data_IF_673132909063
#
_entry.id   IF_673132909063
#
_cell.length_a   1.000
_cell.length_b   1.000
_cell.length_c   1.000
_cell.angle_alpha   90.00
_cell.angle_beta   90.00
_cell.angle_gamma   90.00
#
_symmetry.space_group_name_H-M   'P 1'
#
loop_
_entity.id
_entity.type
_entity.pdbx_description
1 polymer ?
#
# COMPACT_ATOMS: atom_id res chain seq x y z
N UNK A 1 -28.99 -21.09 -2.20
CA UNK A 1 -28.29 -20.56 -1.16
C UNK A 1 -27.74 -21.84 -0.07
N UNK A 2 -26.99 -21.66 0.93
CA UNK A 2 -26.23 -22.61 1.66
C UNK A 2 -26.27 -21.70 2.58
N UNK A 3 -26.80 -22.43 4.06
CA UNK A 3 -26.66 -21.87 5.52
C UNK A 3 -24.99 -22.07 5.74
N UNK A 4 -24.69 -21.06 6.68
CA UNK A 4 -23.41 -20.98 7.57
C UNK A 4 -23.94 -20.81 9.08
N UNK A 5 -23.49 -21.32 9.87
CA UNK A 5 -23.81 -20.88 11.31
C UNK A 5 -22.18 -20.46 12.10
N UNK A 6 -22.30 -19.28 12.59
CA UNK A 6 -21.24 -18.36 12.67
C UNK A 6 -21.58 -18.39 14.57
N UNK A 7 -20.58 -18.78 15.53
CA UNK A 7 -20.28 -18.54 16.75
C UNK A 7 -18.85 -16.88 16.87
N UNK A 8 -20.20 -16.23 17.36
CA UNK A 8 -19.76 -14.93 17.87
C UNK A 8 -19.91 -15.06 19.66
N UNK A 9 -18.66 -14.01 20.11
CA UNK A 9 -18.32 -13.82 21.74
C UNK A 9 -19.89 -12.28 21.46
N UNK A 10 -20.35 -12.47 22.88
CA UNK A 10 -21.52 -11.30 23.33
C UNK A 10 -21.24 -10.01 23.09
N UNK A 11 -19.99 -9.38 22.85
CA UNK A 11 -19.48 -8.34 22.63
C UNK A 11 -19.06 -7.70 20.91
N UNK A 12 -18.76 -9.04 20.45
CA UNK A 12 -19.17 -8.48 19.05
C UNK A 12 -20.35 -9.14 18.23
N UNK A 13 -20.89 -9.40 18.65
CA UNK A 13 -22.40 -9.61 18.63
C UNK A 13 -23.22 -8.52 18.73
N UNK A 14 -23.09 -7.59 19.82
CA UNK A 14 -23.74 -6.57 20.05
C UNK A 14 -23.17 -5.31 19.08
N UNK A 15 -21.78 -5.54 18.58
CA UNK A 15 -21.16 -4.25 18.10
C UNK A 15 -21.53 -4.71 16.46
N UNK A 16 -21.90 -5.73 16.16
CA UNK A 16 -22.41 -6.10 14.64
C UNK A 16 -24.09 -5.83 14.27
N UNK A 17 -24.65 -5.93 15.63
CA UNK A 17 -25.75 -5.35 15.59
C UNK A 17 -26.05 -3.88 15.43
N UNK A 18 -25.58 -2.96 16.32
CA UNK A 18 -25.45 -1.79 16.20
C UNK A 18 -24.90 -0.91 14.89
N UNK A 19 -23.72 -1.64 14.55
CA UNK A 19 -23.50 -1.49 13.08
C UNK A 19 -24.47 -2.06 11.93
N UNK A 20 -25.65 -2.80 11.99
CA UNK A 20 -26.52 -3.21 11.46
C UNK A 20 -27.61 -1.76 10.99
N UNK A 21 -27.93 -1.55 12.67
CA UNK A 21 -28.73 -0.79 12.88
C UNK A 21 -27.96 0.84 12.36
N UNK A 22 -27.14 0.77 12.25
CA UNK A 22 -26.59 2.06 11.79
C UNK A 22 -26.45 2.55 10.22
N UNK A 23 -26.54 1.24 9.49
CA UNK A 23 -25.97 1.15 8.00
C UNK A 23 -27.80 0.44 7.51
N UNK A 24 -29.13 0.78 8.31
CA UNK A 24 -30.30 0.49 8.35
C UNK A 24 -29.86 -1.23 7.19
N UNK A 25 -29.32 -1.92 7.36
CA UNK A 25 -29.08 -3.29 7.51
C UNK A 25 -29.74 -4.48 8.36
N UNK A 26 -29.56 -5.66 7.72
CA UNK A 26 -29.60 -6.93 8.89
C UNK A 26 -28.05 -7.50 8.80
N UNK A 27 -28.18 -8.20 9.68
CA UNK A 27 -26.93 -8.53 10.33
C UNK A 27 -26.54 -9.63 9.07
N UNK A 28 -27.08 -10.20 8.31
CA UNK A 28 -27.03 -11.36 7.33
C UNK A 28 -26.18 -9.98 5.87
N UNK A 29 -26.99 -9.39 5.72
CA UNK A 29 -26.54 -8.19 4.45
C UNK A 29 -25.15 -7.49 5.08
N UNK A 30 -25.23 -7.13 6.24
CA UNK A 30 -23.58 -6.59 7.00
C UNK A 30 -22.85 -7.51 6.44
N UNK A 31 -22.88 -8.51 7.46
CA UNK A 31 -21.82 -9.84 7.16
C UNK A 31 -21.58 -10.13 5.57
N UNK A 32 -22.81 -10.34 4.66
CA UNK A 32 -22.28 -10.41 3.11
C UNK A 32 -21.24 -9.46 3.03
N UNK A 33 -21.78 -8.65 2.68
CA UNK A 33 -21.03 -7.12 2.80
C UNK A 33 -19.31 -7.02 3.31
N UNK A 34 -19.64 -7.17 4.65
CA UNK A 34 -17.97 -7.80 5.00
C UNK A 34 -17.13 -8.53 4.31
N UNK A 35 -18.04 -10.18 4.29
CA UNK A 35 -17.26 -11.18 3.16
C UNK A 35 -17.10 -10.42 1.71
N UNK A 36 -17.55 -9.83 1.26
CA UNK A 36 -17.47 -9.10 -0.40
C UNK A 36 -16.38 -8.12 -0.05
N UNK A 37 -16.15 -7.53 1.25
CA UNK A 37 -14.99 -6.53 0.92
C UNK A 37 -13.82 -7.49 1.29
N UNK A 38 -13.51 -8.46 2.14
CA UNK A 38 -12.62 -9.20 2.37
C UNK A 38 -12.08 -10.11 0.97
N UNK A 39 -13.05 -9.95 0.23
CA UNK A 39 -12.95 -11.19 -1.29
C UNK A 39 -12.39 -10.29 -1.94
N UNK A 40 -12.76 -9.01 -2.43
CA UNK A 40 -11.98 -7.88 -3.39
C UNK A 40 -10.46 -7.29 -2.48
N UNK A 41 -10.26 -7.86 -1.31
CA UNK A 41 -8.36 -7.89 -0.67
C UNK A 41 -7.73 -8.63 -1.45
N UNK A 42 -8.23 -10.11 -1.53
CA UNK A 42 -7.32 -11.02 -2.57
C UNK A 42 -7.08 -11.05 -3.87
N UNK A 43 -8.11 -10.03 -4.04
CA UNK A 43 -8.11 -9.81 -6.38
C UNK A 43 -7.53 -8.78 -6.60
N UNK A 44 -7.48 -7.95 -5.38
CA UNK A 44 -6.94 -6.23 -5.77
C UNK A 44 -5.96 -5.55 -4.86
N UNK A 45 -4.64 -6.51 -3.66
CA UNK A 45 -4.28 -6.37 -3.15
C UNK A 45 -3.15 -5.47 -4.71
N UNK A 46 -3.20 -4.71 -4.68
CA UNK A 46 -1.96 -3.95 -4.81
C UNK A 46 -3.02 -2.56 -6.17
N UNK A 47 -3.36 -1.86 -5.67
CA UNK A 47 -3.61 -1.03 -6.85
C UNK A 47 -2.81 0.24 -7.45
N UNK A 48 -1.66 0.14 -6.48
CA UNK A 48 -0.34 0.46 -6.90
C UNK A 48 0.83 -0.30 -7.53
N UNK A 49 0.69 -1.85 -6.96
CA UNK A 49 1.92 -2.60 -7.75
C UNK A 49 1.36 -4.00 -8.20
N UNK A 50 -0.18 -3.95 -8.35
CA UNK A 50 -0.78 -5.38 -9.22
C UNK A 50 -0.71 -5.04 -10.76
N UNK A 51 -0.85 -4.36 -11.08
CA UNK A 51 -0.74 -4.62 -12.32
C UNK A 51 1.25 -4.06 -13.11
N UNK A 52 1.98 -4.25 -12.61
CA UNK A 52 3.46 -4.15 -12.88
C UNK A 52 4.40 -5.93 -12.38
N UNK A 53 3.29 -6.79 -12.20
CA UNK A 53 3.60 -8.07 -12.19
C UNK A 53 4.60 -8.65 -13.01
N UNK A 54 4.02 -8.33 -14.68
CA UNK A 54 4.78 -8.45 -15.92
C UNK A 54 5.61 -7.36 -16.21
N UNK A 55 5.52 -6.39 -15.65
CA UNK A 55 6.28 -4.87 -15.88
C UNK A 55 7.46 -5.10 -15.33
N UNK A 56 8.17 -6.17 -14.31
CA UNK A 56 9.45 -6.10 -13.15
C UNK A 56 10.99 -5.08 -13.77
N UNK A 57 11.01 -5.65 -15.40
CA UNK A 57 11.80 -5.38 -15.83
C UNK A 57 11.92 -3.75 -16.35
N UNK A 58 10.88 -3.57 -16.32
CA UNK A 58 10.36 -1.83 -16.74
C UNK A 58 10.48 -0.75 -16.09
N UNK A 59 9.73 -1.39 -14.54
CA UNK A 59 9.78 -1.01 -13.18
C UNK A 59 11.81 -0.35 -12.98
N UNK A 60 12.27 -1.66 -13.40
CA UNK A 60 14.44 -1.58 -13.05
C UNK A 60 14.40 -0.57 -13.77
N UNK A 61 13.80 -0.56 -14.93
CA UNK A 61 13.99 0.47 -16.31
C UNK A 61 13.94 1.99 -15.71
N UNK A 62 13.05 2.29 -15.33
CA UNK A 62 12.53 3.71 -15.13
C UNK A 62 12.97 3.92 -13.78
N UNK A 63 13.76 2.83 -12.70
CA UNK A 63 14.24 3.41 -11.31
C UNK A 63 15.76 3.22 -12.39
N UNK A 64 16.22 2.69 -13.05
CA UNK A 64 17.81 2.90 -12.94
C UNK A 64 18.29 4.25 -13.64
N UNK A 65 17.58 4.98 -14.84
CA UNK A 65 17.18 6.31 -15.35
C UNK A 65 16.75 7.06 -14.27
N UNK A 66 15.92 7.16 -13.36
CA UNK A 66 15.97 8.37 -12.31
C UNK A 66 16.96 8.23 -11.20
N UNK A 67 17.66 6.97 -11.15
CA UNK A 67 18.88 7.16 -10.23
C UNK A 67 20.11 8.17 -11.04
N UNK A 68 20.40 7.59 -12.34
CA UNK A 68 20.93 7.86 -13.56
C UNK A 68 21.08 9.80 -13.28
N UNK A 69 19.73 10.16 -13.54
CA UNK A 69 19.47 11.36 -13.23
C UNK A 69 19.83 12.15 -12.05
N UNK A 70 18.97 11.72 -11.12
CA UNK A 70 19.52 11.75 -9.37
C UNK A 70 21.29 11.86 -9.43
N UNK A 71 22.40 11.26 -9.98
CA UNK A 71 23.22 11.03 -9.86
C UNK A 71 24.37 12.48 -10.73
N UNK A 72 23.60 12.59 -11.76
CA UNK A 72 24.24 13.47 -12.66
C UNK A 72 23.38 15.41 -12.05
N UNK A 73 22.45 15.37 -11.41
CA UNK A 73 21.73 16.43 -10.87
C UNK A 73 22.80 17.08 -10.06
N UNK A 74 23.06 18.73 -10.88
CA UNK A 74 24.00 19.26 -10.07
C UNK A 74 24.45 19.53 -8.79
N UNK A 75 23.40 19.67 -7.85
CA UNK A 75 22.94 19.50 -6.25
C UNK A 75 23.82 18.51 -6.13
N UNK A 76 23.92 17.35 -6.45
CA UNK A 76 24.85 15.88 -6.10
C UNK A 76 26.14 15.80 -6.23
N UNK A 77 26.71 17.09 -7.66
CA UNK A 77 27.94 17.33 -7.89
C UNK A 77 28.83 18.23 -6.61
N UNK A 78 27.87 19.06 -5.94
CA UNK A 78 28.58 20.04 -5.37
C UNK A 78 28.96 19.63 -3.57
N UNK A 79 29.10 18.33 -3.47
CA UNK A 79 29.92 18.07 -2.21
C UNK A 79 31.13 17.21 -2.53
N UNK A 80 31.62 18.19 -3.42
CA UNK A 80 33.42 18.19 -3.38
C UNK A 80 34.16 18.69 -2.22
N UNK A 81 33.65 18.44 -1.06
CA UNK A 81 34.73 19.22 0.14
C UNK A 81 35.50 17.91 0.53
N UNK A 82 36.75 18.06 0.11
CA UNK A 82 37.79 18.12 0.33
C UNK A 82 39.03 18.15 -0.74
N UNK A 83 38.93 19.20 -1.11
CA UNK A 83 40.63 19.00 -1.58
C UNK A 83 41.13 20.82 -2.03
N UNK A 84 40.82 21.40 -1.53
CA UNK A 84 41.01 22.70 -1.62
C UNK A 84 41.76 23.24 -0.43
N UNK A 85 41.86 22.96 0.58
CA UNK A 85 42.39 23.36 2.02
C UNK A 85 43.61 23.41 2.42
N UNK A 86 44.53 22.67 1.51
CA UNK A 86 45.73 22.23 1.54
C UNK A 86 47.04 23.68 1.12
N UNK A 87 46.06 24.35 0.01
CA UNK A 87 47.39 25.54 -0.61
C UNK A 87 46.80 27.30 -0.28
N UNK A 88 45.95 27.25 0.99
CA UNK A 88 46.00 28.65 1.58
C UNK A 88 47.24 28.68 2.75
N UNK A 89 48.33 27.79 3.23
CA UNK A 89 49.42 27.96 4.05
C UNK A 89 50.64 27.76 3.66
N UNK A 90 51.23 28.87 2.69
CA UNK A 90 52.20 29.09 2.12
C UNK A 90 52.51 30.67 1.91
#
# INVERSE_FOLDING_TARGET
MEKIELELDERTLEKAQWMAKWHECSLAELVTKAIEKFAVTEAENYPLLGGWEDEAELVDEILADIMRDRAAHPLNQKFGWSQNLEQSNN
#
